data_IF_860802601713
#
_entry.id   IF_860802601713
#
_cell.length_a   1.000
_cell.length_b   1.000
_cell.length_c   1.000
_cell.angle_alpha   90.00
_cell.angle_beta   90.00
_cell.angle_gamma   90.00
#
_symmetry.space_group_name_H-M   'P 1'
#
loop_
_entity.id
_entity.type
_entity.pdbx_description
1 polymer ?
#
# COMPACT_ATOMS: atom_id res chain seq x y z
N UNK A 1 -2.32 2.73 -8.60
CA UNK A 1 -1.94 3.96 -8.34
C UNK A 1 -1.28 4.72 -9.43
N UNK A 2 -0.44 3.67 -10.30
CA UNK A 2 0.19 3.73 -11.79
C UNK A 2 -0.38 4.12 -12.77
N UNK A 3 -1.28 3.94 -12.97
CA UNK A 3 -2.80 4.32 -13.89
C UNK A 3 -3.33 6.25 -13.38
N UNK A 4 -3.39 6.29 -12.11
CA UNK A 4 -3.82 7.70 -11.51
C UNK A 4 -2.58 8.54 -12.03
N UNK A 5 -1.31 8.19 -11.86
CA UNK A 5 -0.08 8.63 -11.97
C UNK A 5 0.23 9.00 -13.79
N UNK A 6 -0.04 7.99 -14.41
CA UNK A 6 -0.20 7.94 -16.05
C UNK A 6 -1.00 8.87 -15.96
N UNK A 7 -2.43 8.95 -15.39
CA UNK A 7 -3.35 10.13 -15.92
C UNK A 7 -2.73 12.02 -15.14
N UNK A 8 -2.07 11.48 -13.80
CA UNK A 8 -1.82 13.34 -13.82
C UNK A 8 -0.34 13.79 -14.23
N UNK A 9 0.53 12.95 -15.32
CA UNK A 9 1.46 13.18 -16.16
C UNK A 9 0.28 13.74 -17.30
N UNK A 10 -0.39 13.69 -17.58
CA UNK A 10 -0.79 13.76 -19.21
C UNK A 10 -0.54 15.30 -19.77
N UNK A 11 -0.21 14.98 -20.59
CA UNK A 11 0.60 16.52 -21.08
C UNK A 11 -0.64 17.48 -20.89
N UNK A 12 -2.60 17.23 -21.45
CA UNK A 12 -3.61 18.19 -21.72
C UNK A 12 -4.09 18.09 -20.15
N UNK A 13 -4.74 17.01 -19.49
CA UNK A 13 -5.53 16.83 -18.40
C UNK A 13 -4.41 16.85 -16.93
N UNK A 14 -3.34 16.66 -16.95
CA UNK A 14 -2.46 16.73 -16.43
C UNK A 14 -1.91 17.07 -15.06
N UNK A 15 -1.17 17.40 -14.18
CA UNK A 15 -0.93 18.28 -13.36
C UNK A 15 0.36 19.65 -13.65
N UNK A 16 0.17 20.69 -13.92
CA UNK A 16 0.84 21.51 -14.44
C UNK A 16 2.50 21.29 -13.56
N UNK A 17 2.88 20.48 -14.60
CA UNK A 17 4.97 20.89 -14.24
C UNK A 17 5.62 21.93 -14.48
N UNK A 18 6.06 22.56 -13.53
CA UNK A 18 6.66 23.86 -13.49
C UNK A 18 8.32 23.79 -13.47
N UNK A 19 9.39 24.77 -13.81
CA UNK A 19 10.49 25.30 -13.16
C UNK A 19 10.16 26.55 -12.18
N UNK A 20 10.32 26.43 -11.15
CA UNK A 20 10.15 27.30 -10.12
C UNK A 20 11.58 28.02 -10.15
N UNK A 21 11.59 29.64 -10.26
CA UNK A 21 12.83 30.16 -10.58
C UNK A 21 12.73 31.14 -9.18
N UNK A 22 13.85 31.29 -8.13
CA UNK A 22 13.77 31.96 -7.39
C UNK A 22 15.57 32.47 -7.07
N UNK A 23 15.66 33.67 -6.30
CA UNK A 23 17.05 34.69 -6.29
C UNK A 23 18.24 33.74 -6.04
N UNK A 24 18.21 32.63 -5.32
CA UNK A 24 18.81 31.82 -4.67
C UNK A 24 18.62 30.45 -5.28
N UNK A 25 17.64 30.05 -6.32
CA UNK A 25 17.43 28.69 -6.75
C UNK A 25 16.64 28.74 -7.98
N UNK A 26 17.04 27.55 -9.04
CA UNK A 26 16.11 26.97 -10.01
C UNK A 26 15.83 25.58 -9.54
N UNK A 27 14.53 25.70 -9.32
CA UNK A 27 14.25 24.32 -9.19
C UNK A 27 13.09 23.50 -10.24
N UNK A 28 13.62 22.43 -11.66
CA UNK A 28 12.87 22.00 -12.58
C UNK A 28 12.14 21.08 -12.13
N UNK A 29 11.09 21.18 -12.67
CA UNK A 29 10.18 19.65 -13.12
C UNK A 29 9.69 19.59 -11.67
N UNK A 30 9.21 20.77 -11.47
CA UNK A 30 8.45 19.80 -9.90
C UNK A 30 6.53 20.41 -9.79
N UNK A 31 5.45 20.65 -9.20
CA UNK A 31 4.63 20.63 -8.96
C UNK A 31 3.88 20.91 -7.42
N UNK A 32 3.12 21.54 -7.16
CA UNK A 32 2.60 22.22 -5.65
C UNK A 32 1.98 20.96 -5.30
N UNK A 33 1.99 20.54 -4.01
CA UNK A 33 0.89 19.88 -3.27
C UNK A 33 -0.65 20.13 -3.55
N UNK A 34 -0.83 21.75 -3.23
CA UNK A 34 -1.96 21.93 -3.56
C UNK A 34 -2.24 21.94 -5.07
N UNK A 35 -1.52 21.49 -5.88
CA UNK A 35 -2.36 20.87 -7.40
C UNK A 35 -2.64 19.58 -7.91
N UNK A 36 -1.85 18.78 -6.70
CA UNK A 36 -1.92 17.40 -6.76
C UNK A 36 -3.49 17.21 -6.13
N UNK A 37 -3.57 17.58 -4.97
CA UNK A 37 -5.28 17.66 -4.02
C UNK A 37 -6.09 17.92 -5.14
N UNK A 38 -6.17 19.27 -5.57
CA UNK A 38 -6.75 19.55 -6.62
C UNK A 38 -7.12 18.76 -7.86
N UNK A 39 -6.58 18.49 -8.09
CA UNK A 39 -6.33 17.37 -9.36
C UNK A 39 -6.99 16.03 -9.22
N UNK A 40 -7.03 15.87 -7.99
CA UNK A 40 -6.93 14.16 -7.67
C UNK A 40 -8.93 14.64 -7.38
N UNK A 41 -9.16 15.43 -6.45
CA UNK A 41 -10.82 15.95 -6.40
C UNK A 41 -11.83 16.13 -7.49
N UNK A 42 -10.99 16.85 -8.65
CA UNK A 42 -11.68 17.31 -9.83
C UNK A 42 -11.51 15.55 -11.05
N UNK A 43 -10.65 14.89 -10.76
CA UNK A 43 -10.43 13.84 -11.53
C UNK A 43 -10.92 12.39 -11.56
N UNK A 44 -10.73 12.30 -9.87
CA UNK A 44 -11.35 11.25 -8.92
C UNK A 44 -12.91 11.48 -8.14
N UNK A 45 -13.34 12.61 -8.61
CA UNK A 45 -14.48 12.73 -8.50
C UNK A 45 -14.98 12.62 -6.72
N UNK A 46 -13.64 13.18 -5.88
CA UNK A 46 -13.99 12.89 -4.50
C UNK A 46 -14.42 13.73 -3.56
N UNK A 47 -15.45 13.96 -3.22
CA UNK A 47 -16.07 15.19 -2.11
C UNK A 47 -15.57 16.15 -1.67
N UNK A 48 -14.81 14.77 -0.65
CA UNK A 48 -14.08 15.29 0.84
C UNK A 48 -12.44 15.73 0.65
N UNK A 49 -12.31 17.21 0.52
CA UNK A 49 -10.51 17.50 0.27
C UNK A 49 -10.18 16.28 1.34
N UNK A 50 -10.30 16.21 2.67
CA UNK A 50 -10.06 14.94 3.33
C UNK A 50 -9.30 13.61 2.73
N UNK A 51 -10.21 13.25 2.07
CA UNK A 51 -9.70 11.49 1.34
C UNK A 51 -9.12 11.57 0.58
N UNK A 52 -8.99 12.98 -0.28
CA UNK A 52 -8.23 13.08 -1.83
C UNK A 52 -6.71 13.12 -0.67
N UNK A 53 -6.61 13.82 0.18
CA UNK A 53 -5.07 14.09 0.89
C UNK A 53 -4.97 13.22 0.94
N UNK A 54 -5.47 12.45 2.20
CA UNK A 54 -5.53 10.69 2.57
C UNK A 54 -4.60 10.06 1.08
N UNK A 55 -5.62 10.17 0.32
CA UNK A 55 -5.34 8.70 -0.64
C UNK A 55 -3.81 9.18 -1.67
N UNK A 56 -3.79 10.61 -1.69
CA UNK A 56 -2.67 11.38 -2.24
C UNK A 56 -1.05 10.93 -1.11
N UNK A 57 -1.30 11.24 0.01
CA UNK A 57 -0.63 10.52 1.01
C UNK A 57 -0.22 9.38 1.00
N UNK A 58 -1.22 8.39 0.80
CA UNK A 58 -0.77 6.99 0.20
C UNK A 58 0.25 6.81 -0.70
N UNK A 59 -0.16 7.21 -1.64
CA UNK A 59 0.65 7.33 -3.19
C UNK A 59 1.83 7.53 -2.77
N UNK A 60 2.18 8.80 -1.82
CA UNK A 60 4.01 9.87 -1.82
C UNK A 60 4.18 8.40 -1.08
N UNK A 61 3.90 8.24 0.27
CA UNK A 61 4.51 7.09 0.67
C UNK A 61 4.53 5.47 0.38
N UNK A 62 4.32 5.70 -0.96
CA UNK A 62 3.93 4.33 -1.75
C UNK A 62 5.56 4.77 -2.89
N UNK A 63 5.80 6.02 -3.15
CA UNK A 63 7.21 6.31 -3.67
C UNK A 63 7.05 6.65 -5.04
N UNK A 64 5.35 6.88 -5.40
CA UNK A 64 4.88 7.32 -6.60
C UNK A 64 5.67 9.00 -7.06
N UNK A 65 5.26 9.86 -6.15
CA UNK A 65 5.26 11.38 -6.14
C UNK A 65 6.06 11.80 -4.40
N UNK A 66 7.57 12.43 -4.45
CA UNK A 66 8.06 13.16 -3.56
C UNK A 66 8.11 14.59 -3.09
N UNK A 67 8.28 14.29 -1.76
CA UNK A 67 8.29 16.35 -1.49
C UNK A 67 9.71 16.09 -1.99
N UNK A 68 10.25 17.49 -2.20
CA UNK A 68 11.57 17.63 -2.60
C UNK A 68 12.21 18.27 -1.93
N UNK A 69 12.10 18.83 -0.62
CA UNK A 69 12.55 19.39 0.72
C UNK A 69 12.77 18.51 2.23
N UNK A 70 12.11 17.21 1.77
CA UNK A 70 11.95 15.80 2.98
C UNK A 70 11.75 14.65 2.99
N UNK A 71 12.58 14.63 3.65
CA UNK A 71 12.62 12.55 3.79
C UNK A 71 11.04 11.60 4.16
N UNK A 72 10.35 12.57 4.99
CA UNK A 72 8.70 11.97 4.88
C UNK A 72 7.79 11.90 4.05
N UNK A 73 7.35 10.69 3.68
CA UNK A 73 6.58 10.87 2.20
C UNK A 73 4.98 11.09 2.86
N UNK A 74 4.90 12.24 2.42
CA UNK A 74 3.40 12.80 3.04
C UNK A 74 3.13 14.02 2.05
N UNK A 75 1.85 14.08 1.90
CA UNK A 75 1.29 15.40 1.04
C UNK A 75 1.22 16.06 1.97
N UNK A 76 0.97 17.42 1.83
CA UNK A 76 0.81 18.82 2.16
C UNK A 76 -0.12 19.47 1.07
N UNK A 77 -1.59 19.55 1.88
CA UNK A 77 -2.31 20.70 0.80
C UNK A 77 -1.81 22.35 0.97
N UNK A 78 -0.26 22.28 0.31
CA UNK A 78 0.00 23.80 0.51
C UNK A 78 1.02 24.12 -0.60
N UNK A 79 2.26 25.09 -0.82
CA UNK A 79 2.95 25.31 -1.24
C UNK A 79 4.18 24.42 -1.67
N UNK A 80 4.46 23.46 -0.60
CA UNK A 80 5.09 22.38 -0.65
C UNK A 80 5.44 21.50 -2.42
N UNK A 81 6.67 21.47 -2.89
CA UNK A 81 6.99 21.04 -3.82
C UNK A 81 7.02 19.82 -4.04
N UNK A 82 6.59 18.82 -5.03
CA UNK A 82 6.66 17.25 -5.47
C UNK A 82 7.53 16.99 -6.65
N UNK A 83 7.57 16.11 -7.06
CA UNK A 83 8.15 15.38 -7.81
C UNK A 83 7.96 13.98 -8.41
N UNK A 84 7.47 13.41 -9.57
CA UNK A 84 6.86 12.25 -9.92
C UNK A 84 8.50 11.17 -10.09
N UNK A 85 7.82 9.93 -9.39
CA UNK A 85 9.27 9.11 -9.37
C UNK A 85 9.62 8.43 -10.54
N UNK A 86 10.89 7.93 -11.01
CA UNK A 86 10.74 7.42 -12.65
C UNK A 86 10.19 5.50 -12.31
N UNK A 87 9.62 5.35 -13.66
CA UNK A 87 8.85 4.23 -13.26
C UNK A 87 9.98 2.90 -13.11
N UNK A 88 11.42 3.21 -12.98
CA UNK A 88 12.22 2.25 -12.61
C UNK A 88 12.54 1.98 -11.26
N UNK A 89 12.05 3.10 -10.36
CA UNK A 89 11.80 3.56 -8.86
C UNK A 89 10.68 2.95 -8.43
N UNK A 90 9.46 1.88 -9.01
CA UNK A 90 8.28 2.07 -9.02
C UNK A 90 8.35 0.24 -7.92
N UNK A 91 7.14 0.26 -6.86
CA UNK A 91 7.01 -0.55 -5.93
C UNK A 91 6.51 -2.05 -7.41
N UNK A 92 6.09 -1.79 -8.49
CA UNK A 92 5.56 -2.76 -8.79
C UNK A 92 6.85 -3.70 -9.74
N UNK A 93 8.08 -2.83 -9.60
CA UNK A 93 8.99 -3.84 -9.79
C UNK A 93 9.50 -4.46 -9.18
N UNK A 94 9.17 -5.09 -8.22
CA UNK A 94 9.49 -5.90 -6.98
C UNK A 94 11.06 -5.38 -6.36
N UNK A 95 11.19 -4.17 -5.44
CA UNK A 95 12.56 -3.96 -5.46
C UNK A 95 12.55 -5.15 -3.79
N UNK A 96 13.42 -5.57 -3.69
CA UNK A 96 14.38 -5.98 -2.52
C UNK A 96 15.74 -5.48 -2.06
N UNK A 97 16.13 -4.45 -1.90
CA UNK A 97 17.41 -3.60 -2.27
C UNK A 97 17.90 -4.24 -0.91
N UNK A 98 19.47 -4.91 -0.98
CA UNK A 98 19.99 -5.12 -0.03
C UNK A 98 20.32 -4.16 1.02
N UNK A 99 21.37 -4.42 1.85
CA UNK A 99 22.54 -3.51 2.93
C UNK A 99 23.33 -3.50 2.21
N UNK A 100 23.93 -4.02 1.57
CA UNK A 100 24.73 -3.29 0.65
C UNK A 100 24.82 -2.31 -0.26
N UNK A 101 23.59 -2.69 -1.05
CA UNK A 101 23.35 -1.53 -1.81
C UNK A 101 22.49 0.22 -1.19
N UNK A 102 22.38 -0.19 0.31
CA UNK A 102 22.00 1.17 0.75
C UNK A 102 23.07 1.63 1.65
N UNK A 103 24.59 0.61 2.06
CA UNK A 103 25.68 0.96 2.36
C UNK A 103 26.55 2.73 0.78
N UNK A 104 26.03 1.02 -0.33
CA UNK A 104 26.61 2.16 -1.28
C UNK A 104 26.54 3.28 -1.33
N UNK A 105 24.87 3.23 -1.57
CA UNK A 105 24.10 4.95 -1.19
C UNK A 105 24.58 6.22 -0.55
N UNK A 106 24.47 5.57 0.75
CA UNK A 106 24.61 6.27 2.06
C UNK A 106 26.15 6.57 1.42
N UNK A 107 27.32 5.88 1.25
CA UNK A 107 28.93 6.76 1.37
C UNK A 107 28.90 7.32 0.06
N UNK A 108 28.04 6.86 -1.07
CA UNK A 108 28.35 7.73 -1.92
C UNK A 108 27.62 9.62 -1.55
N UNK A 109 26.63 9.61 -0.84
CA UNK A 109 26.22 10.78 -0.72
C UNK A 109 26.84 11.50 0.50
N UNK A 110 28.04 10.82 1.23
CA UNK A 110 28.76 11.45 2.29
C UNK A 110 29.91 11.81 1.69
N UNK A 111 30.59 11.31 -0.18
CA UNK A 111 31.88 11.73 -0.81
C UNK A 111 31.08 12.86 -1.64
N UNK A 112 29.68 12.97 -1.59
CA UNK A 112 29.76 14.52 -1.96
C UNK A 112 29.98 16.14 -1.66
N UNK A 113 30.39 16.28 -0.62
CA UNK A 113 30.65 17.35 0.29
C UNK A 113 29.01 18.60 -0.01
N UNK A 114 28.39 18.28 -0.27
CA UNK A 114 27.43 19.17 -0.52
C UNK A 114 26.30 18.84 1.07
N UNK A 115 25.66 20.26 1.64
CA UNK A 115 24.81 20.61 2.32
C UNK A 115 23.73 19.72 2.30
N UNK A 116 22.84 20.15 0.68
CA UNK A 116 21.75 19.39 0.19
C UNK A 116 21.78 17.47 0.41
N UNK A 117 22.60 16.96 0.43
CA UNK A 117 23.30 15.77 0.26
C UNK A 117 23.80 15.07 2.05
N UNK A 118 23.58 16.21 2.98
CA UNK A 118 24.58 15.55 4.14
C UNK A 118 23.28 14.64 4.73
N UNK A 119 23.85 13.71 5.41
CA UNK A 119 23.49 12.65 5.75
C UNK A 119 22.25 13.36 6.94
N UNK A 120 21.25 12.87 7.29
CA UNK A 120 20.45 13.08 8.36
C UNK A 120 20.44 11.99 9.65
N UNK A 121 19.93 12.49 10.95
CA UNK A 121 21.19 11.59 11.73
C UNK A 121 20.59 10.09 11.91
N UNK A 122 19.41 9.98 11.42
CA UNK A 122 19.40 8.23 11.15
C UNK A 122 20.00 7.69 10.29
N UNK A 123 20.12 8.40 9.09
CA UNK A 123 20.78 8.07 8.14
C UNK A 123 22.32 7.56 8.65
N UNK A 124 22.90 8.92 9.53
CA UNK A 124 24.10 8.80 9.89
C UNK A 124 24.75 7.33 10.63
N UNK A 125 23.76 7.56 11.76
CA UNK A 125 23.31 5.85 12.22
C UNK A 125 23.03 4.77 11.34
N UNK A 126 22.69 4.60 10.59
CA UNK A 126 22.42 3.41 10.09
C UNK A 126 24.17 3.16 9.33
N UNK A 127 24.75 4.32 8.72
CA UNK A 127 25.81 4.46 7.91
C UNK A 127 26.74 3.73 9.10
N UNK A 128 26.70 3.79 10.39
CA UNK A 128 27.39 3.19 11.42
C UNK A 128 27.48 2.25 11.79
N UNK A 129 25.70 1.74 11.52
CA UNK A 129 26.02 0.33 11.42
C UNK A 129 26.12 -0.48 10.81
N UNK A 130 26.29 -0.38 9.35
CA UNK A 130 26.80 -1.24 8.22
C UNK A 130 27.91 -1.01 8.32
N UNK A 131 28.66 -0.12 8.57
CA UNK A 131 30.02 0.46 8.84
C UNK A 131 30.64 -1.43 9.68
N UNK A 132 29.87 -0.99 10.45
CA UNK A 132 30.43 -1.94 11.35
C UNK A 132 30.12 -3.55 10.66
N UNK A 133 29.04 -3.67 10.46
CA UNK A 133 28.56 -5.39 9.92
C UNK A 133 29.34 -5.74 8.66
N UNK A 134 29.49 -4.73 7.63
CA UNK A 134 30.43 -5.47 6.61
C UNK A 134 31.60 -4.72 6.75
N UNK A 135 32.37 -4.33 7.91
CA UNK A 135 33.95 -3.98 8.13
C UNK A 135 34.86 -4.77 7.25
N UNK A 136 34.47 -5.85 6.64
CA UNK A 136 35.70 -6.78 6.06
C UNK A 136 35.21 -6.49 4.28
N UNK A 137 34.22 -6.11 3.51
CA UNK A 137 33.77 -5.57 2.97
C UNK A 137 33.51 -3.83 2.16
N UNK A 138 33.92 -3.09 3.69
CA UNK A 138 33.66 -1.61 3.17
C UNK A 138 34.96 -1.01 2.17
N UNK A 139 36.11 -1.68 1.89
CA UNK A 139 36.66 -1.29 0.64
C UNK A 139 36.06 -1.25 -0.68
N UNK A 140 35.29 -2.87 -0.90
CA UNK A 140 34.22 -2.55 -1.93
C UNK A 140 33.36 -1.63 -2.09
N UNK A 141 32.57 -1.52 -1.01
CA UNK A 141 31.21 -0.37 -0.50
C UNK A 141 32.46 0.67 -1.23
N UNK A 142 33.42 1.30 -0.45
CA UNK A 142 33.25 2.57 -0.81
C UNK A 142 34.05 2.42 -2.26
N UNK A 143 34.55 1.28 -3.59
CA UNK A 143 35.03 1.39 -4.47
C UNK A 143 34.07 1.86 -5.15
N UNK A 144 33.05 0.75 -4.59
CA UNK A 144 31.41 0.94 -5.96
C UNK A 144 30.83 2.44 -5.77
N UNK A 145 31.05 2.57 -4.92
CA UNK A 145 30.31 4.20 -4.39
C UNK A 145 31.02 5.67 -5.05
N UNK A 146 32.39 5.17 -4.80
CA UNK A 146 33.04 6.06 -5.54
C UNK A 146 33.53 6.12 -7.23
N UNK A 147 32.90 5.04 -7.87
CA UNK A 147 33.17 4.50 -9.00
C UNK A 147 31.04 5.68 -9.94
N UNK A 148 30.24 5.25 -9.12
CA UNK A 148 28.75 5.67 -9.33
C UNK A 148 28.71 7.18 -9.21
N UNK A 149 29.61 7.64 -8.13
CA UNK A 149 30.05 9.29 -7.96
C UNK A 149 30.64 9.85 -9.23
N UNK A 150 31.48 9.01 -9.61
CA UNK A 150 32.07 9.47 -10.74
C UNK A 150 32.04 9.80 -12.03
N UNK A 151 30.76 8.62 -12.75
CA UNK A 151 29.92 8.43 -13.24
C UNK A 151 28.57 9.67 -13.13
N UNK A 152 28.17 10.01 -11.94
CA UNK A 152 26.98 11.13 -11.66
C UNK A 152 27.49 12.62 -12.10
N UNK A 153 29.28 12.55 -11.99
CA UNK A 153 30.36 13.59 -11.87
C UNK A 153 29.47 13.71 -13.90
N UNK A 154 29.66 13.09 -14.41
CA UNK A 154 29.52 13.43 -15.95
C UNK A 154 28.25 14.24 -16.37
N UNK A 155 27.37 13.90 -15.67
CA UNK A 155 26.01 14.10 -15.82
C UNK A 155 25.75 15.75 -15.83
N UNK A 156 25.24 16.40 -15.96
CA UNK A 156 24.56 17.82 -16.28
C UNK A 156 24.01 18.22 -14.71
N UNK A 157 24.62 19.64 -13.88
CA UNK A 157 24.08 19.51 -12.90
C UNK A 157 22.60 19.79 -12.37
N UNK A 158 21.48 19.59 -13.36
CA UNK A 158 19.84 19.64 -13.09
C UNK A 158 19.51 17.80 -13.67
N UNK A 159 20.17 17.38 -14.41
CA UNK A 159 19.66 16.02 -14.55
C UNK A 159 20.64 15.34 -12.83
N UNK A 160 21.59 15.48 -12.47
CA UNK A 160 21.99 14.99 -11.23
C UNK A 160 21.35 15.65 -10.19
N UNK A 161 20.78 16.68 -10.30
CA UNK A 161 19.75 17.17 -9.13
C UNK A 161 18.66 16.14 -8.80
N UNK A 162 18.19 16.06 -10.19
CA UNK A 162 16.75 15.17 -10.17
C UNK A 162 16.70 14.03 -9.95
N UNK A 163 18.01 13.19 -10.27
CA UNK A 163 18.65 11.87 -10.70
C UNK A 163 18.89 11.60 -8.94
N UNK A 164 19.57 12.24 -8.14
CA UNK A 164 20.01 12.22 -6.71
C UNK A 164 18.58 12.61 -5.75
N UNK A 165 17.56 13.07 -6.34
CA UNK A 165 16.47 13.08 -5.56
C UNK A 165 15.22 12.19 -5.55
N UNK A 166 15.40 11.23 -6.80
CA UNK A 166 14.61 10.01 -6.97
C UNK A 166 15.78 8.87 -6.66
N UNK A 167 16.38 9.03 -6.39
CA UNK A 167 17.47 8.01 -5.51
C UNK A 167 17.10 7.58 -4.20
N UNK A 168 16.68 9.18 -4.04
CA UNK A 168 16.48 9.28 -2.50
C UNK A 168 15.21 9.19 -1.70
N UNK A 169 14.44 9.74 -2.90
CA UNK A 169 12.77 8.61 -2.20
C UNK A 169 12.86 7.08 -2.75
N UNK A 170 13.68 7.11 -3.63
CA UNK A 170 13.51 5.38 -3.42
C UNK A 170 13.76 4.65 -1.99
N UNK A 171 14.92 5.54 -1.30
CA UNK A 171 15.34 4.62 -0.03
C UNK A 171 14.33 5.61 1.21
N UNK A 172 13.59 6.43 1.09
CA UNK A 172 13.28 7.12 1.64
C UNK A 172 11.43 5.80 2.08
N UNK A 173 11.13 5.22 0.81
CA UNK A 173 10.30 4.13 0.92
C UNK A 173 10.86 2.72 1.66
N UNK A 174 12.25 2.50 1.21
CA UNK A 174 12.86 1.41 1.50
C UNK A 174 13.39 1.01 2.80
N UNK A 175 13.54 2.47 3.20
CA UNK A 175 14.43 2.79 5.01
C UNK A 175 13.81 3.90 5.07
N UNK A 176 12.64 3.83 5.68
CA UNK A 176 11.94 4.98 6.22
C UNK A 176 12.25 5.69 6.90
N UNK A 177 12.21 7.21 7.20
CA UNK A 177 12.36 7.63 8.89
C UNK A 177 11.85 7.15 9.98
N UNK A 178 12.61 7.05 11.13
CA UNK A 178 11.78 5.76 12.22
C UNK A 178 10.40 6.86 12.50
N UNK A 179 9.77 5.81 13.16
CA UNK A 179 8.18 6.53 12.86
C UNK A 179 7.25 6.24 12.23
N UNK A 180 7.78 6.60 10.54
CA UNK A 180 6.94 6.56 9.82
C UNK A 180 6.44 4.92 9.55
N UNK A 181 5.24 4.58 8.89
CA UNK A 181 4.89 3.72 8.19
C UNK A 181 5.88 3.05 7.01
N UNK A 182 6.22 1.71 7.20
CA UNK A 182 6.85 1.15 6.57
C UNK A 182 5.89 0.36 5.22
N UNK A 183 6.07 0.93 4.16
CA UNK A 183 4.81 -0.21 2.84
C UNK A 183 4.99 -0.64 2.00
N UNK A 184 6.92 -1.36 2.47
CA UNK A 184 7.42 -2.28 2.11
C UNK A 184 6.96 -3.85 2.75
N UNK A 185 6.37 -3.36 3.87
CA UNK A 185 6.19 -4.71 4.72
C UNK A 185 4.63 -5.49 4.02
N UNK A 186 4.84 -6.94 3.97
CA UNK A 186 3.89 -7.71 3.50
C UNK A 186 3.77 -8.85 4.45
N UNK A 187 2.10 -8.25 4.67
CA UNK A 187 0.69 -9.48 5.77
C UNK A 187 1.69 -10.79 5.39
N UNK A 188 1.97 -11.53 6.37
CA UNK A 188 2.70 -12.89 6.75
C UNK A 188 2.02 -13.85 5.56
N UNK A 189 0.32 -13.89 5.72
CA UNK A 189 -0.49 -14.75 5.10
C UNK A 189 -0.51 -14.41 3.38
N UNK A 190 0.00 -13.49 3.11
CA UNK A 190 0.02 -12.63 1.49
C UNK A 190 0.94 -13.42 1.00
N UNK A 191 2.29 -12.87 1.96
CA UNK A 191 3.77 -13.74 1.69
C UNK A 191 3.93 -15.48 1.63
N UNK A 192 3.16 -16.07 2.58
CA UNK A 192 3.08 -17.55 2.13
C UNK A 192 2.31 -17.94 1.15
N UNK A 193 1.26 -17.08 0.66
CA UNK A 193 0.31 -17.88 -1.00
C UNK A 193 1.47 -17.61 -1.91
N UNK A 194 2.35 -16.65 -2.11
CA UNK A 194 3.54 -16.28 -3.42
C UNK A 194 4.74 -17.21 -3.14
N UNK A 195 3.93 -18.47 -3.21
CA UNK A 195 4.83 -19.74 -3.50
C UNK A 195 5.59 -20.02 -4.66
N UNK A 196 6.84 -19.11 -4.47
CA UNK A 196 8.11 -19.03 -5.12
C UNK A 196 9.42 -19.70 -4.22
N UNK A 197 9.27 -21.02 -4.79
CA UNK A 197 10.37 -22.07 -4.03
C UNK A 197 11.91 -21.31 -3.55
N UNK A 198 11.72 -20.45 -4.50
CA UNK A 198 13.41 -19.79 -4.24
C UNK A 198 13.63 -18.86 -3.40
N UNK A 199 12.50 -17.78 -3.04
CA UNK A 199 13.03 -16.85 -2.52
C UNK A 199 12.34 -16.40 -0.61
N UNK A 200 12.31 -17.91 -0.11
CA UNK A 200 11.86 -17.98 1.67
C UNK A 200 13.92 -17.71 1.90
N UNK A 201 13.59 -16.78 2.60
CA UNK A 201 14.88 -16.45 3.86
C UNK A 201 16.33 -16.38 3.64
N UNK A 202 16.94 -15.02 3.20
CA UNK A 202 18.21 -14.98 3.56
C UNK A 202 18.05 -13.71 4.39
N UNK A 203 17.66 -13.97 5.96
CA UNK A 203 18.34 -12.59 6.73
C UNK A 203 19.25 -13.28 7.60
N UNK A 204 20.14 -12.27 7.53
CA UNK A 204 21.80 -12.63 8.36
C UNK A 204 21.42 -12.50 9.36
N UNK A 205 20.31 -13.23 10.29
CA UNK A 205 19.92 -13.40 11.41
C UNK A 205 19.37 -15.23 11.53
N UNK A 206 19.41 -15.65 10.16
CA UNK A 206 18.73 -16.78 10.05
C UNK A 206 20.31 -17.86 9.99
N UNK A 207 20.01 -19.14 10.11
CA UNK A 207 21.32 -20.35 9.81
C UNK A 207 20.99 -20.95 8.70
N UNK A 208 22.21 -20.45 8.32
CA UNK A 208 22.14 -21.13 6.33
C UNK A 208 22.68 -22.41 6.34
N UNK A 209 21.59 -23.05 5.61
CA UNK A 209 22.16 -24.48 5.20
C UNK A 209 22.17 -24.29 3.90
N UNK A 210 23.59 -24.45 3.06
CA UNK A 210 24.16 -24.94 2.19
C UNK A 210 24.10 -26.02 1.28
N UNK A 211 23.11 -26.37 0.39
CA UNK A 211 23.15 -27.75 -0.47
C UNK A 211 23.04 -26.92 -1.92
N UNK A 212 24.44 -27.25 -2.32
CA UNK A 212 24.98 -27.38 -3.78
C UNK A 212 24.06 -29.01 -4.60
N UNK A 213 23.37 -29.19 -5.76
CA UNK A 213 23.28 -30.17 -6.65
C UNK A 213 23.68 -29.73 -7.60
N UNK A 214 24.54 -30.41 -8.55
CA UNK A 214 24.67 -30.27 -9.76
C UNK A 214 23.44 -31.46 -10.83
N UNK A 215 23.66 -30.68 -11.90
CA UNK A 215 23.42 -32.00 -13.29
C UNK A 215 22.23 -32.11 -13.58
N UNK A 216 21.67 -32.26 -15.31
CA UNK A 216 20.78 -32.47 -16.30
C UNK A 216 20.98 -33.73 -16.23
N UNK A 217 19.61 -34.77 -16.02
CA UNK A 217 19.87 -35.93 -16.61
C UNK A 217 18.38 -36.52 -17.67
N UNK A 218 18.39 -36.53 -18.93
CA UNK A 218 17.51 -37.17 -19.86
C UNK A 218 16.10 -37.01 -19.70
N UNK A 219 15.23 -36.24 -20.30
CA UNK A 219 13.80 -36.32 -20.18
C UNK A 219 13.54 -37.64 -20.72
N UNK A 220 12.97 -38.49 -21.16
CA UNK A 220 11.76 -39.49 -21.94
C UNK A 220 10.90 -38.69 -22.34
N UNK A 221 9.83 -39.02 -23.93
CA UNK A 221 9.41 -38.49 -24.97
C UNK A 221 8.09 -37.98 -24.09
N UNK A 222 7.11 -37.12 -24.90
CA UNK A 222 5.63 -36.58 -24.24
C UNK A 222 4.94 -38.30 -24.96
N UNK A 223 4.42 -38.79 -22.93
CA UNK A 223 3.04 -39.35 -23.62
C UNK A 223 1.81 -38.47 -23.81
N UNK A 224 1.33 -38.06 -24.87
CA UNK A 224 0.32 -36.96 -25.28
C UNK A 224 -0.96 -37.82 -24.97
N UNK A 225 -1.37 -38.79 -24.19
CA UNK A 225 -3.01 -39.24 -24.63
C UNK A 225 -3.48 -39.63 -23.13
N UNK A 226 -2.90 -39.15 -21.44
CA UNK A 226 -3.67 -39.44 -20.49
C UNK A 226 -3.94 -38.11 -20.01
N UNK A 227 -3.98 -36.77 -20.18
CA UNK A 227 -4.10 -35.42 -19.11
C UNK A 227 -5.46 -34.46 -19.44
N UNK A 228 -6.31 -35.25 -19.95
CA UNK A 228 -7.48 -34.41 -20.51
C UNK A 228 -8.82 -35.22 -20.11
N UNK A 229 -9.14 -36.42 -19.43
CA UNK A 229 -10.58 -36.95 -19.02
C UNK A 229 -10.70 -37.10 -17.94
N UNK A 230 -9.62 -36.79 -16.56
CA UNK A 230 -10.04 -36.58 -15.12
C UNK A 230 -10.30 -35.28 -14.62
N UNK A 231 -9.69 -34.06 -15.59
CA UNK A 231 -10.58 -32.37 -15.01
C UNK A 231 -11.50 -32.48 -15.86
N UNK A 232 -11.70 -32.76 -17.09
CA UNK A 232 -12.87 -32.67 -17.46
C UNK A 232 -14.37 -33.10 -17.10
N UNK A 233 -14.44 -34.19 -16.66
CA UNK A 233 -15.16 -35.26 -15.97
C UNK A 233 -15.49 -34.37 -14.33
N UNK A 234 -14.68 -33.76 -14.13
CA UNK A 234 -14.75 -33.30 -12.44
C UNK A 234 -15.70 -31.73 -13.03
N UNK A 235 -15.03 -31.12 -13.97
CA UNK A 235 -15.69 -30.00 -14.59
C UNK A 235 -17.52 -30.15 -14.70
N UNK A 236 -17.50 -31.17 -15.36
CA UNK A 236 -18.98 -31.49 -15.84
C UNK A 236 -19.29 -31.94 -14.75
N UNK A 237 -19.47 -32.76 -13.44
CA UNK A 237 -20.10 -32.71 -12.12
C UNK A 237 -20.37 -31.59 -11.55
N UNK A 238 -18.88 -30.76 -11.26
CA UNK A 238 -19.46 -29.63 -10.86
C UNK A 238 -20.22 -28.54 -11.22
N UNK A 239 -20.28 -28.25 -13.32
CA UNK A 239 -21.11 -27.33 -13.89
C UNK A 239 -22.73 -28.24 -13.23
N UNK A 240 -22.86 -29.47 -13.52
CA UNK A 240 -24.30 -30.52 -13.45
C UNK A 240 -24.76 -30.14 -12.03
N UNK A 241 -23.71 -30.07 -10.86
CA UNK A 241 -24.24 -29.49 -9.48
C UNK A 241 -24.58 -28.11 -9.65
N UNK A 242 -24.22 -27.00 -10.34
CA UNK A 242 -24.31 -25.62 -10.24
C UNK A 242 -26.08 -25.33 -11.37
N UNK A 243 -26.09 -26.83 -12.04
CA UNK A 243 -27.37 -26.31 -12.87
C UNK A 243 -28.62 -26.88 -11.76
N UNK A 244 -28.31 -28.13 -11.21
CA UNK A 244 -29.28 -28.22 -10.54
C UNK A 244 -29.27 -27.38 -9.40
N UNK A 245 -28.84 -26.22 -8.79
CA UNK A 245 -29.33 -25.37 -7.92
C UNK A 245 -30.28 -24.80 -8.29
N UNK A 246 -31.44 -24.59 -6.97
CA UNK A 246 -32.75 -23.68 -7.46
C UNK A 246 -32.51 -22.38 -7.25
N UNK A 247 -32.46 -21.19 -8.26
CA UNK A 247 -32.35 -19.87 -8.08
C UNK A 247 -33.85 -19.21 -8.31
N UNK A 248 -33.63 -17.95 -7.62
CA UNK A 248 -34.93 -16.95 -7.82
C UNK A 248 -34.48 -16.05 -8.53
N UNK A 249 -35.63 -15.54 -9.17
CA UNK A 249 -35.52 -14.57 -9.95
C UNK A 249 -34.62 -13.36 -9.19
N UNK A 250 -34.25 -12.07 -10.26
CA UNK A 250 -33.19 -11.47 -9.28
C UNK A 250 -34.40 -10.33 -8.40
N UNK A 251 -35.51 -9.94 -9.47
CA UNK A 251 -36.85 -9.11 -8.58
C UNK A 251 -36.85 -9.87 -7.61
N UNK A 252 -36.95 -10.90 -7.57
CA UNK A 252 -37.43 -11.34 -6.30
C UNK A 252 -36.39 -11.65 -4.74
N UNK A 253 -35.55 -11.56 -5.20
CA UNK A 253 -34.09 -11.55 -4.57
C UNK A 253 -34.03 -10.10 -3.75
N UNK A 254 -34.07 -8.87 -4.93
CA UNK A 254 -34.45 -7.16 -4.18
C UNK A 254 -35.86 -6.99 -3.54
N UNK A 255 -36.75 -7.48 -4.06
CA UNK A 255 -37.96 -7.33 -3.15
C UNK A 255 -37.44 -7.74 -1.52
N UNK A 256 -37.25 -9.00 -1.48
CA UNK A 256 -37.15 -9.95 -0.38
C UNK A 256 -35.93 -9.06 0.57
N UNK A 257 -34.55 -8.86 -0.12
CA UNK A 257 -33.63 -7.80 0.66
C UNK A 257 -33.72 -6.41 1.06
N UNK A 258 -34.74 -5.50 0.12
CA UNK A 258 -35.24 -4.09 0.72
C UNK A 258 -36.46 -4.47 1.34
N UNK A 259 -37.55 -5.65 1.41
CA UNK A 259 -38.41 -5.63 2.64
C UNK A 259 -37.82 -5.90 3.91
N UNK A 260 -36.53 -6.99 4.39
CA UNK A 260 -36.23 -7.31 5.40
C UNK A 260 -35.30 -6.09 5.53
N UNK A 261 -34.65 -4.82 5.13
CA UNK A 261 -33.94 -4.30 5.38
C UNK A 261 -35.01 -3.25 6.08
N UNK A 262 -35.92 -2.65 5.40
CA UNK A 262 -37.26 -1.85 5.70
C UNK A 262 -37.61 -2.27 6.98
N UNK A 263 -37.82 -3.52 7.48
CA UNK A 263 -38.34 -4.24 8.43
C UNK A 263 -37.82 -3.87 9.66
N UNK A 264 -36.45 -4.05 9.69
CA UNK A 264 -35.32 -3.99 10.67
C UNK A 264 -35.06 -2.44 10.95
N UNK A 265 -34.91 -1.75 10.23
CA UNK A 265 -34.56 -0.35 10.15
C UNK A 265 -34.61 0.39 11.19
N UNK A 266 -35.98 0.51 11.67
CA UNK A 266 -36.26 1.30 13.06
C UNK A 266 -35.45 0.38 14.51
N UNK A 267 -34.55 -0.23 13.86
CA UNK A 267 -34.03 -1.62 15.07
C UNK A 267 -32.17 -1.09 14.81
N UNK A 268 -31.88 -0.22 13.89
CA UNK A 268 -30.64 -0.28 13.05
C UNK A 268 -30.13 1.07 14.10
N UNK A 269 -29.11 1.00 15.02
CA UNK A 269 -28.29 1.76 15.66
C UNK A 269 -27.92 3.24 15.14
N UNK A 270 -27.22 2.98 13.52
CA UNK A 270 -26.54 3.82 12.92
C UNK A 270 -27.84 4.55 12.32
N UNK A 271 -28.69 4.20 12.09
CA UNK A 271 -29.90 5.27 10.94
C UNK A 271 -30.96 5.48 11.79
N UNK A 272 -31.23 5.14 12.89
CA UNK A 272 -32.31 5.19 13.91
C UNK A 272 -32.32 5.41 15.35
N UNK A 273 -32.48 6.88 15.89
CA UNK A 273 -31.89 6.79 17.09
C UNK A 273 -32.64 5.89 18.39
N UNK A 274 -31.15 5.44 19.46
CA UNK A 274 -32.19 4.09 20.32
C UNK A 274 -32.49 5.19 21.24
N UNK A 275 -33.33 4.75 21.81
CA UNK A 275 -34.10 5.06 22.88
C UNK A 275 -33.87 4.71 23.94
N UNK A 276 -32.90 5.27 25.48
CA UNK A 276 -33.17 6.24 25.30
C UNK A 276 -31.92 6.94 24.61
N UNK A 277 -30.79 6.39 24.78
CA UNK A 277 -29.54 6.96 23.45
C UNK A 277 -28.84 5.95 23.25
N UNK A 278 -27.91 6.54 22.21
CA UNK A 278 -26.89 5.76 21.96
C UNK A 278 -25.88 5.21 23.00
N UNK A 279 -25.56 4.06 23.68
CA UNK A 279 -24.50 4.71 24.34
C UNK A 279 -22.99 4.91 24.17
N UNK A 280 -22.61 4.76 22.84
CA UNK A 280 -21.29 5.18 22.39
C UNK A 280 -21.32 6.59 22.14
N UNK A 281 -22.25 7.51 22.55
CA UNK A 281 -22.25 8.85 22.49
C UNK A 281 -22.38 9.55 23.41
N UNK A 282 -23.29 8.61 24.42
CA UNK A 282 -23.93 9.88 25.55
C UNK A 282 -23.53 9.10 26.72
N UNK A 283 -22.28 7.53 26.73
CA UNK A 283 -21.63 7.51 28.03
C UNK A 283 -22.64 6.35 28.87
N UNK A 284 -23.79 6.82 28.37
CA UNK A 284 -25.50 5.60 29.30
C UNK A 284 -25.56 4.90 29.08
N UNK A 285 -25.10 4.27 29.71
CA UNK A 285 -25.70 2.71 29.60
C UNK A 285 -26.81 1.82 30.00
N UNK A 286 -28.11 2.90 29.50
CA UNK A 286 -29.62 2.29 30.31
C UNK A 286 -30.26 1.52 29.16
N UNK A 287 -29.45 1.42 27.61
CA UNK A 287 -30.48 0.61 27.03
C UNK A 287 -29.92 -0.75 26.93
N UNK A 288 -28.65 -0.78 27.34
CA UNK A 288 -28.23 -2.27 26.97
C UNK A 288 -28.34 -2.84 28.45
N UNK A 289 -28.88 -2.07 30.01
CA UNK A 289 -29.18 -2.40 30.83
C UNK A 289 -31.25 -2.83 30.88
N UNK A 290 -31.89 -2.03 29.99
CA UNK A 290 -33.30 -2.03 29.17
C UNK A 290 -33.23 -3.36 28.68
N UNK A 291 -32.23 -3.94 27.67
CA UNK A 291 -32.39 -4.71 26.36
C UNK A 291 -31.91 -6.32 27.40
N UNK A 292 -31.15 -6.07 28.35
CA UNK A 292 -30.77 -7.24 29.10
C UNK A 292 -32.04 -7.80 30.14
N UNK A 293 -32.88 -6.72 30.67
CA UNK A 293 -33.56 -6.88 31.52
C UNK A 293 -34.94 -7.69 31.13
N UNK A 294 -34.88 -7.06 29.45
CA UNK A 294 -36.35 -7.70 28.86
C UNK A 294 -36.26 -8.95 28.27
N UNK A 295 -34.97 -9.87 28.53
CA UNK A 295 -34.93 -11.03 28.07
C UNK A 295 -35.33 -12.04 29.58
N UNK A 296 -35.57 -11.56 30.54
CA UNK A 296 -36.07 -11.94 31.64
C UNK A 296 -37.44 -11.49 31.86
N UNK A 297 -38.00 -10.43 31.32
CA UNK A 297 -39.74 -9.75 31.85
C UNK A 297 -40.02 -9.59 30.43
N UNK A 298 -40.54 -10.37 29.36
CA UNK A 298 -41.19 -10.36 28.16
C UNK A 298 -42.07 -9.49 27.93
N UNK A 299 -42.10 -8.17 28.29
CA UNK A 299 -43.39 -7.27 27.74
C UNK A 299 -42.35 -5.81 27.65
N UNK A 300 -41.66 -5.34 28.44
CA UNK A 300 -41.18 -4.10 28.52
C UNK A 300 -41.12 -3.07 27.26
N UNK A 301 -40.26 -3.64 25.80
CA UNK A 301 -39.89 -2.89 25.07
C UNK A 301 -41.07 -3.97 23.27
N UNK A 302 -41.77 -2.94 23.71
CA UNK A 302 -42.77 -3.03 22.03
C UNK A 302 -41.78 -2.92 21.02
N UNK A 303 -40.71 -2.52 20.33
CA UNK A 303 -40.24 -2.97 19.47
C UNK A 303 -39.10 -4.13 19.31
N UNK A 304 -38.65 -4.45 20.59
CA UNK A 304 -38.51 -6.05 20.85
C UNK A 304 -39.44 -7.17 20.72
N UNK A 305 -40.57 -6.85 21.60
CA UNK A 305 -41.47 -8.10 21.25
C UNK A 305 -42.19 -7.74 19.24
N UNK A 306 -41.96 -6.69 18.72
CA UNK A 306 -42.67 -6.59 17.32
C UNK A 306 -40.98 -6.98 16.59
N UNK A 307 -40.32 -7.10 17.45
CA UNK A 307 -38.88 -7.77 16.17
C UNK A 307 -38.71 -9.32 16.52
N UNK A 308 -39.54 -10.43 17.48
CA UNK A 308 -39.90 -11.35 17.50
C UNK A 308 -40.68 -11.79 16.54
N UNK A 309 -42.06 -10.87 16.15
CA UNK A 309 -42.75 -11.37 15.10
C UNK A 309 -42.53 -11.13 14.06
N UNK A 310 -41.06 -10.66 13.54
CA UNK A 310 -40.82 -10.29 12.18
C UNK A 310 -40.45 -12.32 11.36
N UNK A 311 -39.75 -13.14 12.39
CA UNK A 311 -39.66 -14.27 11.95
C UNK A 311 -40.19 -15.14 12.73
N UNK A 312 -40.98 -16.29 12.19
CA UNK A 312 -42.22 -17.16 13.18
C UNK A 312 -40.91 -18.44 13.30
N UNK A 313 -40.97 -18.61 14.90
CA UNK A 313 -39.94 -19.62 15.56
C UNK A 313 -40.38 -21.09 14.47
N UNK A 314 -38.96 -21.45 14.04
CA UNK A 314 -39.17 -23.02 13.52
C UNK A 314 -38.96 -23.69 14.87
N UNK A 315 -40.21 -24.14 15.16
CA UNK A 315 -40.62 -25.16 16.31
C UNK A 315 -41.16 -26.29 15.51
N UNK A 316 -40.49 -27.17 14.75
CA UNK A 316 -40.83 -28.54 14.45
C UNK A 316 -39.56 -29.66 14.63
#
# INVERSE_FOLDING_TARGET
MEDVIARMQDEKNGIPIRTVKSFLSKIPSVFSGSDIVQWMIKNLNIEDQVEALHLGTLMAAHGYFFPISDHVLTLKDDGTFYRFQTPYFWPSNCWEPENTDYAVYLCKRTMQNKARLELADYEAESLARLQRAFARKWEFIFMQAEAQAKVDKKRDKIERKILDSQERAFWDVHRPVPGCVNTTEVDIKKSSRMKNPQKTRKSVYGPQNDVRTHSPTHTPAPEKFTKYCFPMLFQINYWGGQLDRHRLKMSKVAESLLAYTEQYVEYDPFITSTDPSNPWISDDTAVWELEARCVFFKFIIKSLCQRWNLTPNWSH
#
